data_IF_997699460739
#
_entry.id   IF_997699460739
#
_cell.length_a   1.000
_cell.length_b   1.000
_cell.length_c   1.000
_cell.angle_alpha   90.00
_cell.angle_beta   90.00
_cell.angle_gamma   90.00
#
_symmetry.space_group_name_H-M   'P 1'
#
loop_
_entity.id
_entity.type
_entity.pdbx_description
1 polymer ?
#
# COMPACT_ATOMS: atom_id res chain seq x y z
N UNK A 1 15.66 -46.32 -39.18
CA UNK A 1 15.45 -46.18 -37.34
C UNK A 1 15.68 -44.58 -37.44
N UNK A 2 14.58 -44.49 -36.83
CA UNK A 2 13.82 -42.94 -35.96
C UNK A 2 15.33 -42.75 -34.76
N UNK A 3 15.65 -41.64 -34.37
CA UNK A 3 15.53 -41.07 -32.96
C UNK A 3 14.63 -40.51 -32.88
N UNK A 4 13.53 -40.43 -31.90
CA UNK A 4 12.69 -39.45 -31.42
C UNK A 4 13.89 -39.04 -30.36
N UNK A 5 13.85 -37.27 -30.35
CA UNK A 5 14.73 -36.83 -29.11
C UNK A 5 13.54 -35.35 -28.91
N UNK A 6 12.69 -35.94 -27.82
CA UNK A 6 12.05 -34.58 -26.95
C UNK A 6 12.46 -33.24 -26.90
N UNK A 7 11.14 -32.52 -27.53
CA UNK A 7 10.85 -31.55 -26.83
C UNK A 7 10.78 -31.33 -25.72
N UNK A 8 11.74 -30.68 -25.09
CA UNK A 8 11.72 -29.85 -23.88
C UNK A 8 11.42 -29.13 -23.93
N UNK A 9 9.86 -29.07 -23.92
CA UNK A 9 9.05 -27.53 -24.28
C UNK A 9 9.41 -27.20 -22.26
N UNK A 10 10.20 -26.21 -22.61
CA UNK A 10 10.37 -25.18 -21.24
C UNK A 10 9.65 -24.15 -21.13
N UNK A 11 8.63 -24.78 -20.11
CA UNK A 11 7.37 -23.98 -20.05
C UNK A 11 8.10 -22.58 -18.73
N UNK A 12 8.24 -21.79 -19.85
CA UNK A 12 8.49 -20.64 -18.56
C UNK A 12 7.22 -20.27 -18.20
N UNK A 13 6.84 -20.68 -16.89
CA UNK A 13 6.43 -19.94 -16.16
C UNK A 13 6.79 -18.62 -15.50
N UNK A 14 6.58 -17.71 -16.78
CA UNK A 14 6.58 -16.30 -16.30
C UNK A 14 5.66 -16.26 -15.00
N UNK A 15 5.56 -16.29 -14.18
CA UNK A 15 5.06 -16.00 -12.70
C UNK A 15 4.95 -14.37 -12.61
N UNK A 16 3.97 -13.63 -13.48
CA UNK A 16 4.26 -12.66 -13.30
C UNK A 16 4.26 -11.94 -11.94
N UNK A 17 5.56 -11.45 -11.65
CA UNK A 17 5.75 -11.14 -10.51
C UNK A 17 5.26 -9.91 -10.43
N UNK A 18 3.49 -9.75 -9.89
CA UNK A 18 3.22 -8.56 -9.49
C UNK A 18 4.19 -7.60 -8.62
N UNK A 19 4.91 -7.42 -8.53
CA UNK A 19 5.62 -6.40 -8.19
C UNK A 19 4.05 -5.58 -7.82
N UNK A 20 3.78 -5.61 -6.42
CA UNK A 20 2.83 -4.63 -5.94
C UNK A 20 3.78 -3.37 -5.91
N UNK A 21 3.88 -1.89 -6.78
CA UNK A 21 4.75 -0.95 -6.16
C UNK A 21 4.64 -1.14 -4.43
N UNK A 22 5.70 -1.01 -4.14
CA UNK A 22 5.64 -1.04 -2.77
C UNK A 22 5.33 0.48 -2.26
N UNK A 23 4.08 0.59 -1.08
CA UNK A 23 3.56 2.08 -0.76
C UNK A 23 4.65 2.55 -0.16
N UNK A 24 4.74 3.92 -0.13
CA UNK A 24 5.32 4.68 0.74
C UNK A 24 5.15 4.99 2.11
N UNK A 25 4.18 4.51 2.38
CA UNK A 25 3.55 4.51 3.71
C UNK A 25 2.57 3.31 3.84
N UNK A 26 2.78 2.39 5.02
CA UNK A 26 2.10 1.18 5.49
C UNK A 26 1.05 1.19 6.34
N UNK A 27 -0.13 1.82 6.98
CA UNK A 27 -0.60 2.00 7.69
C UNK A 27 -1.68 0.30 8.05
N UNK A 28 -1.24 -0.14 9.19
CA UNK A 28 -1.63 -1.49 10.02
C UNK A 28 -1.93 -1.55 11.35
N UNK A 29 -2.90 -2.68 11.98
CA UNK A 29 -3.20 -2.55 12.90
C UNK A 29 -4.00 -1.22 13.58
N UNK A 30 -5.27 -0.84 12.93
CA UNK A 30 -6.28 0.05 13.06
C UNK A 30 -7.35 -0.42 13.90
N UNK A 31 -7.37 0.31 14.79
CA UNK A 31 -8.63 0.40 15.64
C UNK A 31 -9.65 1.82 15.09
N UNK A 32 -10.56 0.72 14.21
CA UNK A 32 -11.15 2.13 13.53
C UNK A 32 -12.52 2.59 14.21
N UNK A 33 -12.75 4.09 13.96
CA UNK A 33 -13.38 4.68 14.70
C UNK A 33 -15.13 4.50 13.63
N UNK A 34 -14.47 5.12 12.89
CA UNK A 34 -15.22 5.83 11.54
C UNK A 34 -14.48 5.71 10.06
N UNK A 35 -15.49 4.94 9.16
CA UNK A 35 -15.21 4.69 8.18
C UNK A 35 -16.48 5.81 7.03
N UNK A 36 -15.84 6.73 6.04
CA UNK A 36 -17.07 6.95 5.08
C UNK A 36 -16.04 6.77 3.86
N UNK A 37 -16.98 6.29 2.70
CA UNK A 37 -16.93 5.67 1.77
C UNK A 37 -17.64 6.66 0.96
N UNK A 38 -16.62 7.42 -0.19
CA UNK A 38 -17.16 8.53 -1.36
C UNK A 38 -17.18 7.69 -2.67
N UNK A 39 -17.33 8.21 -3.73
CA UNK A 39 -16.55 7.31 -4.85
C UNK A 39 -15.36 7.82 -4.84
N UNK A 40 -14.62 7.96 -5.06
CA UNK A 40 -13.02 8.68 -5.13
C UNK A 40 -12.52 8.25 -3.94
N UNK A 41 -12.68 8.52 -3.25
CA UNK A 41 -12.29 8.30 -1.57
C UNK A 41 -12.77 7.57 -0.15
N UNK A 42 -11.83 6.97 0.58
CA UNK A 42 -12.23 6.45 1.40
C UNK A 42 -11.68 6.58 2.55
N UNK A 43 -12.37 7.78 3.61
CA UNK A 43 -11.66 7.95 4.77
C UNK A 43 -12.09 7.27 5.87
N UNK A 44 -11.14 6.77 6.50
CA UNK A 44 -11.16 6.05 8.07
C UNK A 44 -10.04 7.04 8.94
N UNK A 45 -11.18 6.59 10.31
CA UNK A 45 -10.75 7.83 11.46
C UNK A 45 -10.42 6.29 12.37
N UNK A 46 -9.70 6.63 12.89
CA UNK A 46 -8.70 5.12 14.03
C UNK A 46 -8.48 6.01 15.41
N UNK A 47 -8.83 5.21 16.35
CA UNK A 47 -8.56 5.79 17.64
C UNK A 47 -7.24 5.15 17.80
N UNK A 48 -6.62 3.93 17.31
CA UNK A 48 -4.86 3.66 16.98
C UNK A 48 -4.41 3.05 15.74
N UNK A 49 -3.79 3.17 15.59
CA UNK A 49 -2.89 3.01 14.20
C UNK A 49 -1.57 2.65 14.19
N UNK A 50 -0.91 1.87 13.71
CA UNK A 50 1.01 1.74 13.60
C UNK A 50 0.98 2.10 11.67
N UNK A 51 1.92 3.11 11.62
CA UNK A 51 2.32 3.72 10.69
C UNK A 51 3.96 3.25 9.95
N UNK A 52 3.90 2.55 8.72
CA UNK A 52 5.73 2.91 8.49
C UNK A 52 5.74 3.49 7.72
N UNK A 53 6.56 4.58 7.65
CA UNK A 53 6.91 4.96 6.28
C UNK A 53 8.32 4.48 6.16
N UNK A 54 7.97 4.81 4.55
CA UNK A 54 9.80 4.63 3.92
C UNK A 54 9.92 6.25 3.57
N UNK A 55 11.29 6.29 3.73
CA UNK A 55 12.08 7.09 3.57
C UNK A 55 13.31 7.43 2.09
N UNK A 56 12.99 7.88 1.59
CA UNK A 56 14.03 7.14 0.53
C UNK A 56 14.90 8.34 0.22
N UNK A 57 15.92 8.23 0.16
CA UNK A 57 17.37 9.36 -0.18
C UNK A 57 17.39 9.60 -1.16
N UNK A 58 17.36 11.21 -1.57
CA UNK A 58 17.76 11.70 -2.66
C UNK A 58 18.97 11.13 -3.76
N UNK A 59 20.02 11.10 -2.94
CA UNK A 59 21.78 10.65 -3.62
C UNK A 59 21.63 9.23 -3.03
N UNK A 60 22.14 8.85 -4.61
CA UNK A 60 23.02 7.19 -4.45
C UNK A 60 23.72 7.62 -3.72
N UNK A 61 24.74 6.53 -2.61
CA UNK A 61 25.50 6.21 -1.69
C UNK A 61 26.17 5.06 -2.11
N UNK A 62 26.78 4.77 -3.16
CA UNK A 62 27.53 3.29 -3.53
C UNK A 62 28.42 2.59 -2.05
N UNK A 63 28.62 3.18 -1.15
CA UNK A 63 29.16 2.94 0.06
C UNK A 63 27.96 2.60 0.98
N UNK A 64 26.47 2.88 0.95
CA UNK A 64 25.23 2.72 2.07
C UNK A 64 25.64 1.26 1.77
N UNK A 65 25.51 0.46 3.28
CA UNK A 65 25.39 -1.17 3.58
C UNK A 65 23.85 -1.09 3.95
N UNK A 66 23.09 -0.42 4.39
CA UNK A 66 21.93 -0.30 5.39
C UNK A 66 20.69 -1.01 4.00
N UNK A 67 19.47 -1.04 4.46
CA UNK A 67 18.25 -0.83 3.82
C UNK A 67 18.08 -0.15 2.10
N UNK A 68 18.21 -0.57 1.20
CA UNK A 68 18.05 -0.20 -0.06
C UNK A 68 16.55 -0.68 -0.61
N UNK A 69 16.20 0.50 -1.30
CA UNK A 69 14.41 0.09 -2.20
C UNK A 69 14.78 0.87 -3.69
N UNK A 70 14.74 -0.23 -5.03
CA UNK A 70 15.03 -0.37 -5.99
C UNK A 70 16.28 0.42 -6.04
N UNK A 71 17.86 -0.08 -5.73
CA UNK A 71 19.36 0.89 -5.46
C UNK A 71 19.40 1.80 -4.67
N UNK A 72 18.24 2.70 -4.15
CA UNK A 72 18.19 4.03 -3.43
C UNK A 72 18.68 3.33 -2.03
N UNK A 73 19.60 4.10 -0.80
CA UNK A 73 19.32 3.86 0.05
C UNK A 73 18.30 4.27 0.47
N UNK A 74 17.29 3.46 1.58
CA UNK A 74 16.20 3.59 2.47
C UNK A 74 16.09 3.98 3.73
N UNK A 75 15.54 4.85 4.90
CA UNK A 75 14.60 4.21 6.46
C UNK A 75 13.78 4.47 6.15
N UNK A 76 13.22 3.37 7.38
CA UNK A 76 11.97 2.73 7.35
C UNK A 76 11.72 3.05 9.35
N UNK A 77 10.73 4.44 9.33
CA UNK A 77 10.40 4.84 10.29
C UNK A 77 8.81 3.78 10.71
N UNK A 78 8.71 3.12 11.88
CA UNK A 78 7.45 3.31 12.96
C UNK A 78 7.21 4.10 13.34
N UNK A 79 5.67 4.61 13.18
CA UNK A 79 5.29 5.29 14.29
C UNK A 79 3.87 4.89 14.84
N UNK A 80 3.60 5.74 16.05
CA UNK A 80 2.17 4.77 16.45
C UNK A 80 1.22 5.82 16.15
N UNK A 81 -0.32 5.90 15.91
CA UNK A 81 -0.69 7.17 15.12
C UNK A 81 -2.32 6.89 16.18
N UNK A 82 -2.43 7.92 16.91
CA UNK A 82 -3.97 8.00 17.87
C UNK A 82 -4.50 9.03 17.60
N UNK A 83 -6.04 9.17 17.25
CA UNK A 83 -6.44 9.32 16.74
C UNK A 83 -6.45 9.88 15.42
N UNK A 84 -6.25 9.52 14.73
CA UNK A 84 -5.50 9.82 13.42
C UNK A 84 -6.48 9.80 11.68
N UNK A 85 -6.88 10.29 11.06
CA UNK A 85 -7.44 10.56 9.90
C UNK A 85 -6.83 9.76 8.71
N UNK A 86 -7.19 8.86 8.17
CA UNK A 86 -6.40 8.25 7.25
C UNK A 86 -7.44 8.66 5.79
N UNK A 87 -7.26 9.18 4.42
CA UNK A 87 -7.79 9.32 3.44
C UNK A 87 -7.02 8.96 2.48
N UNK A 88 -7.60 7.50 1.72
CA UNK A 88 -7.53 7.13 0.54
C UNK A 88 -7.66 7.70 -0.49
N UNK A 89 -7.26 8.29 -1.55
CA UNK A 89 -7.94 8.67 -2.95
C UNK A 89 -7.33 7.78 -4.16
N UNK A 90 -8.78 7.48 -4.70
CA UNK A 90 -8.76 6.19 -5.75
C UNK A 90 -7.30 6.79 -6.91
N UNK A 91 -6.99 6.17 -6.99
CA UNK A 91 -5.62 6.22 -7.47
C UNK A 91 -5.97 6.43 -9.19
N UNK A 92 -5.06 7.11 -10.32
CA UNK A 92 -5.95 7.45 -11.86
C UNK A 92 -5.50 6.03 -12.38
N UNK A 93 -4.98 5.41 -12.31
CA UNK A 93 -4.87 3.75 -12.66
C UNK A 93 -5.82 2.91 -12.24
N UNK A 94 -6.49 3.41 -11.24
CA UNK A 94 -8.06 2.51 -10.82
C UNK A 94 -9.34 3.01 -11.12
N UNK A 95 -9.40 3.79 -12.30
CA UNK A 95 -10.56 4.68 -12.26
C UNK A 95 -10.99 3.59 -13.17
N UNK A 96 -12.64 3.74 -13.44
CA UNK A 96 -13.53 2.52 -14.28
C UNK A 96 -12.76 2.25 -15.65
N UNK A 97 -12.44 0.80 -16.02
CA UNK A 97 -11.95 0.49 -17.21
C UNK A 97 -10.14 0.75 -17.28
N UNK A 98 -9.84 0.85 -16.28
CA UNK A 98 -8.24 0.99 -15.96
C UNK A 98 -7.36 0.00 -15.17
N UNK A 99 -6.18 -0.04 -15.38
CA UNK A 99 -5.41 -1.51 -15.22
C UNK A 99 -5.52 -1.84 -13.34
N UNK A 100 -6.14 -1.01 -12.84
CA UNK A 100 -6.46 -0.99 -11.17
C UNK A 100 -7.47 -1.14 -10.43
N UNK A 101 -8.40 -1.42 -11.24
CA UNK A 101 -9.89 -1.00 -11.13
C UNK A 101 -10.40 -2.14 -10.35
N UNK A 102 -9.81 -3.28 -10.12
CA UNK A 102 -10.18 -4.31 -9.67
C UNK A 102 -9.85 -4.00 -8.16
N UNK A 103 -8.49 -3.53 -8.12
CA UNK A 103 -8.08 -3.41 -6.59
C UNK A 103 -8.81 -2.31 -6.19
N UNK A 104 -9.34 -1.00 -6.23
CA UNK A 104 -10.20 -0.11 -6.30
C UNK A 104 -11.67 -0.92 -5.59
N UNK A 105 -12.03 -1.87 -6.27
CA UNK A 105 -13.53 -2.66 -5.66
C UNK A 105 -12.71 -3.47 -4.34
N UNK A 106 -11.57 -3.72 -4.66
CA UNK A 106 -11.42 -4.54 -3.51
C UNK A 106 -11.61 -3.82 -2.17
N UNK A 107 -10.93 -2.48 -2.15
CA UNK A 107 -10.87 -1.45 -1.21
C UNK A 107 -12.07 -0.98 -0.54
N UNK A 108 -12.86 -0.88 -1.85
CA UNK A 108 -14.46 -0.25 -1.20
C UNK A 108 -14.91 -1.45 -0.39
N UNK A 109 -15.16 -3.41 -1.04
CA UNK A 109 -15.07 -3.96 0.11
C UNK A 109 -14.67 -3.86 0.82
N UNK A 110 -13.45 -4.00 1.36
CA UNK A 110 -12.66 -4.33 2.47
C UNK A 110 -13.34 -2.63 3.33
N UNK A 111 -13.20 -1.36 3.17
CA UNK A 111 -13.86 -0.25 3.49
C UNK A 111 -15.19 -1.06 4.04
N UNK A 112 -16.45 -1.81 3.56
CA UNK A 112 -17.52 -1.93 3.76
C UNK A 112 -17.20 -2.80 5.47
N UNK A 113 -15.76 -3.82 4.95
CA UNK A 113 -16.12 -5.01 6.05
C UNK A 113 -15.68 -4.01 7.44
N UNK A 114 -14.60 -3.01 7.22
CA UNK A 114 -14.42 -2.15 8.19
C UNK A 114 -15.33 -1.55 9.16
N UNK A 115 -16.33 -0.84 7.75
CA UNK A 115 -17.96 -0.16 8.85
C UNK A 115 -18.13 -1.28 9.47
N UNK A 116 -18.73 -2.54 9.32
CA UNK A 116 -19.31 -3.86 10.07
C UNK A 116 -18.46 -4.17 10.93
N UNK A 117 -17.72 -3.59 10.75
CA UNK A 117 -17.13 -4.08 12.47
C UNK A 117 -15.99 -4.99 12.25
N UNK A 118 -15.61 -5.73 10.79
CA UNK A 118 -14.46 -6.58 10.46
C UNK A 118 -13.26 -6.26 10.64
N UNK A 119 -12.32 -7.26 11.10
CA UNK A 119 -10.76 -6.72 10.81
C UNK A 119 -10.22 -6.72 9.47
N UNK A 120 -9.98 -6.04 9.24
CA UNK A 120 -8.96 -5.85 7.51
C UNK A 120 -8.04 -5.73 7.78
N UNK A 121 -6.98 -6.18 6.91
CA UNK A 121 -5.67 -5.77 6.48
C UNK A 121 -4.87 -4.05 6.52
N UNK A 122 -4.41 -3.89 5.60
CA UNK A 122 -3.33 -2.77 5.58
C UNK A 122 -4.00 -2.03 4.37
N UNK A 123 -3.39 0.12 4.95
CA UNK A 123 -3.52 1.03 4.11
C UNK A 123 -2.00 0.74 3.63
N UNK A 124 -2.14 0.67 2.12
CA UNK A 124 -1.15 1.26 1.39
C UNK A 124 -1.14 2.23 0.97
N UNK A 125 -0.34 3.73 0.78
CA UNK A 125 -0.46 4.93 0.02
C UNK A 125 0.77 5.07 -0.81
N UNK A 126 0.68 5.78 -1.77
CA UNK A 126 1.64 6.14 -3.13
C UNK A 126 1.36 7.05 -2.99
N UNK A 127 2.85 7.90 -2.76
CA UNK A 127 3.23 9.37 -2.63
C UNK A 127 2.31 10.25 -1.94
N UNK A 128 1.60 9.82 -0.40
CA UNK A 128 0.97 10.46 0.91
C UNK A 128 1.73 11.73 0.98
N UNK A 129 0.98 12.70 0.59
CA UNK A 129 0.74 13.72 2.34
C UNK A 129 1.04 13.22 3.62
N UNK A 130 1.44 13.55 4.28
CA UNK A 130 1.52 12.70 5.75
C UNK A 130 1.86 14.59 6.56
N UNK A 131 0.70 14.37 8.09
CA UNK A 131 0.95 15.56 8.86
C UNK A 131 1.28 14.94 10.21
N UNK A 132 2.10 15.43 10.70
CA UNK A 132 3.30 14.80 11.92
C UNK A 132 2.38 15.51 12.87
N UNK A 133 1.61 15.83 14.15
CA UNK A 133 1.80 16.84 15.31
C UNK A 133 2.76 16.04 16.52
N UNK A 134 2.92 16.78 17.05
CA UNK A 134 3.82 16.32 17.71
C UNK A 134 5.36 15.59 17.07
N UNK A 135 5.21 13.95 18.01
CA UNK A 135 5.83 12.88 17.37
C UNK A 135 4.65 11.84 16.96
N UNK A 136 3.43 12.25 16.46
CA UNK A 136 2.49 11.15 16.18
C UNK A 136 1.82 11.61 14.99
N UNK A 137 1.41 10.94 14.17
CA UNK A 137 1.15 10.96 12.60
C UNK A 137 -0.97 11.41 13.22
N UNK A 138 -0.85 12.62 12.44
CA UNK A 138 -1.93 12.86 12.60
C UNK A 138 -3.18 12.89 11.33
N UNK A 139 -2.42 12.94 10.45
CA UNK A 139 -3.09 12.44 9.53
C UNK A 139 -2.59 11.97 8.27
N UNK A 140 -2.82 11.10 7.33
CA UNK A 140 -2.12 10.54 5.87
C UNK A 140 -3.01 10.92 4.64
N UNK A 141 -3.10 11.92 3.83
CA UNK A 141 -3.70 11.56 2.31
C UNK A 141 -3.38 11.58 1.25
N UNK A 142 -3.46 10.47 0.52
CA UNK A 142 -2.59 10.28 -0.70
C UNK A 142 -3.56 9.03 -1.44
N UNK A 143 -3.10 8.99 -2.75
CA UNK A 143 -3.29 7.76 -3.45
C UNK A 143 -3.23 6.75 -3.13
N UNK A 144 -4.10 5.39 -2.76
CA UNK A 144 -3.47 4.11 -2.30
C UNK A 144 -4.98 3.43 -2.29
N UNK A 145 -4.74 2.21 -1.87
CA UNK A 145 -5.35 1.02 -1.59
C UNK A 145 -5.73 0.56 -0.44
N UNK A 146 -6.42 0.36 -0.27
CA UNK A 146 -7.37 -0.20 0.99
C UNK A 146 -7.10 -2.28 1.19
N UNK A 147 -6.03 -2.74 1.88
CA UNK A 147 -6.40 -4.66 1.65
C UNK A 147 -6.82 -4.90 2.47
N UNK A 148 -7.68 -5.92 2.17
CA UNK A 148 -8.40 -6.88 3.22
C UNK A 148 -7.38 -7.70 4.22
#
# INVERSE_FOLDING_TARGET
MKPLLASVLALLVLLPAWARAASDADVTYMKVQKVVIEETAITIVVTEAKTRITLIRDDYDPKYTGDNWHGMPVTRVQVISNKATFTIKRPVEAAPGRTSADAWQKSLKAAKDLQDGKEVGRIGFYAPDIVIKGNMIDSITGPGFLYP
#
